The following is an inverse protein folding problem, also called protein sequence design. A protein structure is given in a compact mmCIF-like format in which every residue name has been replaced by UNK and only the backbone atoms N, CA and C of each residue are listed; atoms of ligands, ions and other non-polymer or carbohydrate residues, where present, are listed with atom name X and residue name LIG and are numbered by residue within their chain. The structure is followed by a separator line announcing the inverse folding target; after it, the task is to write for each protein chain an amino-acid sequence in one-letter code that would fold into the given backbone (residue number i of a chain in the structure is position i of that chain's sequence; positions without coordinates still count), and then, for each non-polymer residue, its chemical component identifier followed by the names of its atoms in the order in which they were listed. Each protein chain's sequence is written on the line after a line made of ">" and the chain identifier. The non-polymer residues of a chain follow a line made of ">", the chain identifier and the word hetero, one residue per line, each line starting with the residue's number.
data_IF_370880971781
#
_entry.id   IF_370880971781
#
_cell.length_a   1.000
_cell.length_b   1.000
_cell.length_c   1.000
_cell.angle_alpha   90.00
_cell.angle_beta   90.00
_cell.angle_gamma   90.00
#
_symmetry.space_group_name_H-M   'P 1'
#
loop_
_entity.id
_entity.type
_entity.pdbx_description
1 polymer ?
#
# COMPACT_ATOMS: atom_id res chain seq x y z
N UNK A 1 10.01 0.11 -22.21
CA UNK A 1 8.40 -0.04 -22.81
C UNK A 1 8.29 -1.78 -23.12
N UNK A 2 9.46 -2.60 -22.99
CA UNK A 2 8.59 -3.93 -22.56
C UNK A 2 8.87 -4.46 -21.41
N UNK A 3 9.11 -4.04 -20.03
CA UNK A 3 9.41 -4.14 -18.83
C UNK A 3 8.11 -3.43 -18.01
N UNK A 4 7.20 -2.31 -18.68
CA UNK A 4 6.42 -1.76 -18.18
C UNK A 4 4.76 -2.30 -17.60
N UNK A 5 4.44 -3.15 -18.66
CA UNK A 5 3.41 -3.88 -18.20
C UNK A 5 3.97 -4.89 -17.19
N UNK A 6 4.96 -5.71 -16.51
CA UNK A 6 5.46 -6.15 -16.00
C UNK A 6 5.19 -5.35 -14.35
N UNK A 7 5.76 -4.56 -14.37
CA UNK A 7 5.62 -3.40 -13.17
C UNK A 7 4.49 -3.35 -13.21
N UNK A 8 3.53 -2.72 -14.21
CA UNK A 8 1.95 -2.01 -13.87
C UNK A 8 0.94 -3.30 -13.54
N UNK A 9 0.93 -4.60 -13.79
CA UNK A 9 0.77 -5.78 -13.77
C UNK A 9 0.46 -5.90 -12.16
N UNK A 10 1.61 -5.48 -11.10
CA UNK A 10 2.26 -5.62 -9.81
C UNK A 10 1.32 -4.75 -9.00
N UNK A 11 0.60 -3.36 -9.67
CA UNK A 11 0.21 -2.60 -9.20
C UNK A 11 -1.36 -2.84 -8.68
N UNK A 12 -1.98 -3.39 -10.10
CA UNK A 12 -3.10 -3.96 -9.85
C UNK A 12 -3.32 -5.27 -9.01
N UNK A 13 -2.42 -6.30 -8.75
CA UNK A 13 -2.05 -7.27 -8.35
C UNK A 13 -2.52 -6.94 -6.79
N UNK A 14 -1.44 -5.93 -6.34
CA UNK A 14 -1.35 -5.50 -4.71
C UNK A 14 -3.00 -5.42 -3.93
N UNK A 15 -4.12 -4.48 -5.01
CA UNK A 15 -5.12 -4.41 -4.13
C UNK A 15 -6.20 -5.21 -3.99
N UNK A 16 -6.01 -6.56 -5.21
CA UNK A 16 -6.60 -7.54 -5.30
C UNK A 16 -6.58 -8.24 -4.24
N UNK A 17 -5.29 -8.32 -3.71
CA UNK A 17 -4.77 -8.97 -2.17
C UNK A 17 -5.32 -8.20 -0.81
N UNK A 18 -5.13 -7.24 -0.67
CA UNK A 18 -6.41 -6.32 0.16
C UNK A 18 -7.70 -6.67 0.41
N UNK A 19 -8.50 -6.82 -1.00
CA UNK A 19 -9.72 -7.17 -0.80
C UNK A 19 -9.68 -8.68 -0.62
N UNK A 20 -9.25 -9.34 -0.66
CA UNK A 20 -8.47 -10.97 0.11
C UNK A 20 -8.78 -11.03 1.29
N UNK A 21 -7.54 -10.54 1.51
CA UNK A 21 -7.03 -10.57 3.12
C UNK A 21 -8.66 -9.81 3.82
N UNK A 22 -9.21 -8.71 3.56
CA UNK A 22 -10.26 -8.59 3.88
C UNK A 22 -11.65 -9.39 4.09
N UNK A 23 -11.69 -9.52 3.37
CA UNK A 23 -12.81 -10.61 2.67
C UNK A 23 -12.86 -12.19 3.45
N UNK A 24 -11.44 -12.05 3.61
CA UNK A 24 -11.04 -13.43 4.32
C UNK A 24 -11.64 -13.22 6.36
N UNK A 25 -10.95 -11.78 6.83
CA UNK A 25 -11.74 -11.84 8.19
C UNK A 25 -13.07 -11.34 8.42
N UNK A 26 -14.05 -11.51 7.23
CA UNK A 26 -15.27 -10.61 7.83
C UNK A 26 -16.40 -11.81 7.41
N UNK A 27 -17.41 -11.95 8.19
CA UNK A 27 -18.22 -12.81 8.09
C UNK A 27 -18.90 -13.10 6.68
N UNK A 28 -19.53 -14.00 6.25
CA UNK A 28 -20.33 -13.83 4.91
C UNK A 28 -21.52 -13.27 4.46
N UNK A 29 -21.94 -12.96 5.54
CA UNK A 29 -23.42 -11.87 5.67
C UNK A 29 -23.08 -10.72 5.41
N UNK A 30 -21.92 -9.85 5.98
CA UNK A 30 -21.05 -8.64 6.10
C UNK A 30 -20.35 -8.11 4.72
N UNK A 31 -20.02 -8.98 3.78
CA UNK A 31 -18.77 -9.14 2.49
C UNK A 31 -19.44 -8.04 1.78
N UNK A 32 -20.84 -8.05 1.45
CA UNK A 32 -21.68 -6.63 0.42
C UNK A 32 -20.99 -5.47 1.50
N UNK A 33 -21.03 -5.23 2.34
CA UNK A 33 -21.25 -4.24 3.12
C UNK A 33 -19.97 -3.67 3.26
N UNK A 34 -18.88 -4.34 3.36
CA UNK A 34 -17.72 -4.05 3.35
C UNK A 34 -16.65 -3.66 2.29
N UNK A 35 -17.36 -4.62 1.18
CA UNK A 35 -16.88 -4.58 -0.14
C UNK A 35 -17.17 -2.92 -1.03
N UNK A 36 -18.54 -2.40 -0.59
CA UNK A 36 -18.89 -1.18 -0.85
C UNK A 36 -17.64 -0.40 0.06
N UNK A 37 -17.76 -0.32 1.04
CA UNK A 37 -16.60 0.79 1.51
C UNK A 37 -15.40 0.48 1.58
N UNK A 38 -14.85 -0.09 0.93
CA UNK A 38 -13.56 -0.20 0.24
C UNK A 38 -13.92 -0.08 -1.00
N UNK A 39 -14.50 -0.21 -1.94
CA UNK A 39 -14.89 0.67 -3.11
C UNK A 39 -14.75 2.09 -3.05
N UNK A 40 -15.82 2.45 -1.96
CA UNK A 40 -15.87 3.96 -1.72
C UNK A 40 -14.35 4.61 -1.81
N UNK A 41 -13.49 3.85 -0.29
CA UNK A 41 -12.46 4.51 -0.48
C UNK A 41 -11.13 4.53 -1.30
N UNK A 42 -11.55 3.23 -2.46
CA UNK A 42 -10.46 3.59 -3.98
C UNK A 42 -10.87 4.37 -4.40
N UNK A 43 -12.35 4.91 -4.94
CA UNK A 43 -12.32 5.85 -5.60
C UNK A 43 -12.16 7.04 -4.91
N UNK A 44 -12.18 7.30 -3.78
CA UNK A 44 -11.71 8.88 -3.56
C UNK A 44 -9.90 8.83 -3.65
N UNK A 45 -9.29 7.92 -4.12
CA UNK A 45 -7.95 8.00 -4.40
C UNK A 45 -7.82 8.44 -5.44
N UNK A 46 -7.89 8.35 -6.89
CA UNK A 46 -8.38 9.10 -7.97
C UNK A 46 -9.01 10.95 -8.08
N UNK A 47 -9.57 10.42 -7.17
CA UNK A 47 -10.27 11.77 -6.92
C UNK A 47 -9.46 12.90 -6.20
N UNK A 48 -8.89 12.58 -5.38
CA UNK A 48 -8.09 13.31 -4.47
C UNK A 48 -6.88 13.74 -5.29
N UNK A 49 -5.99 12.45 -5.98
CA UNK A 49 -4.92 12.59 -6.38
C UNK A 49 -5.14 13.68 -8.10
N UNK A 50 -5.89 13.50 -8.78
CA UNK A 50 -6.50 14.55 -10.33
C UNK A 50 -5.74 15.80 -9.58
N UNK A 51 -6.72 16.48 -9.14
CA UNK A 51 -6.53 18.06 -8.81
C UNK A 51 -5.06 18.25 -7.92
N UNK A 52 -5.05 17.17 -6.87
CA UNK A 52 -3.58 17.43 -6.27
C UNK A 52 -2.54 17.96 -7.69
N UNK A 53 -2.75 16.95 -8.66
CA UNK A 53 -1.11 16.80 -9.40
C UNK A 53 -1.01 18.15 -10.20
N UNK A 54 -3.21 18.59 -10.51
CA UNK A 54 -2.98 19.69 -11.66
C UNK A 54 -2.54 21.09 -10.74
N UNK A 55 -3.23 20.83 -9.07
CA UNK A 55 -2.75 22.00 -8.87
C UNK A 55 -0.89 22.50 -8.39
N UNK A 56 -0.44 21.22 -8.07
CA UNK A 56 0.76 21.32 -7.83
C UNK A 56 1.68 21.64 -9.44
N UNK A 57 1.32 21.08 -10.21
CA UNK A 57 1.52 21.71 -11.44
C UNK A 57 1.71 22.67 -11.86
N UNK A 58 0.42 22.92 -11.84
CA UNK A 58 0.32 24.70 -12.41
C UNK A 58 1.15 25.80 -11.70
N UNK A 59 1.26 25.65 -10.11
CA UNK A 59 2.19 26.39 -9.42
C UNK A 59 3.51 26.29 -9.29
N UNK A 60 4.31 24.69 -9.95
CA UNK A 60 5.71 24.48 -9.94
C UNK A 60 5.97 24.74 -11.61
N UNK A 61 5.27 24.57 -12.32
CA UNK A 61 5.26 24.38 -13.77
C UNK A 61 6.78 25.61 -14.41
N UNK A 62 6.28 26.80 -13.34
CA UNK A 62 7.00 27.68 -14.17
C UNK A 62 8.23 28.30 -13.58
N UNK A 63 8.60 27.66 -12.67
CA UNK A 63 10.15 27.72 -11.84
C UNK A 63 10.91 26.47 -11.80
N UNK A 64 9.96 25.26 -11.51
CA UNK A 64 10.79 23.73 -11.06
C UNK A 64 9.72 22.71 -11.89
N UNK A 65 9.76 22.97 -12.88
CA UNK A 65 9.00 21.82 -13.96
C UNK A 65 8.82 20.52 -13.78
N UNK A 66 10.25 19.81 -13.02
CA UNK A 66 10.16 18.60 -12.03
C UNK A 66 9.29 18.65 -11.09
N UNK A 67 9.29 19.30 -10.60
CA UNK A 67 8.48 19.60 -9.37
C UNK A 67 7.51 18.34 -8.80
N UNK A 68 6.60 18.08 -9.86
CA UNK A 68 5.26 17.12 -9.68
C UNK A 68 6.06 15.78 -9.59
N UNK A 69 6.98 15.40 -9.48
CA UNK A 69 7.61 14.04 -9.54
C UNK A 69 8.25 14.25 -7.48
N UNK A 70 7.97 15.24 -7.28
CA UNK A 70 8.23 15.17 -5.45
C UNK A 70 7.02 14.44 -4.85
N UNK A 71 5.94 14.68 -5.48
CA UNK A 71 4.66 13.79 -5.05
C UNK A 71 4.79 12.39 -5.18
N UNK A 72 5.22 11.96 -6.24
CA UNK A 72 5.60 10.50 -6.47
C UNK A 72 6.36 9.91 -5.36
N UNK A 73 7.43 10.85 -5.32
CA UNK A 73 9.27 10.50 -4.22
C UNK A 73 8.16 10.51 -2.93
N UNK A 74 7.31 11.22 -2.81
CA UNK A 74 7.00 11.39 -1.23
C UNK A 74 5.95 10.03 -1.18
N UNK A 75 5.21 9.71 -2.20
CA UNK A 75 4.40 8.40 -1.91
C UNK A 75 4.94 7.13 -1.96
N UNK A 76 6.01 7.08 -2.86
CA UNK A 76 7.48 6.03 -2.85
C UNK A 76 7.55 5.90 -1.44
N UNK A 77 7.87 7.46 -0.77
CA UNK A 77 8.67 7.52 0.23
C UNK A 77 8.06 6.64 1.40
N UNK A 78 6.96 7.01 1.92
CA UNK A 78 5.76 6.26 2.58
C UNK A 78 5.62 5.05 2.71
N UNK A 79 5.42 4.67 1.15
CA UNK A 79 5.27 2.54 0.88
C UNK A 79 6.22 2.49 1.39
N UNK A 80 7.33 2.52 1.36
CA UNK A 80 8.51 2.49 1.56
C UNK A 80 8.82 1.94 3.00
N UNK A 81 8.37 3.44 4.50
CA UNK A 81 8.93 2.93 5.09
C UNK A 81 7.56 2.14 6.02
N UNK A 82 6.13 2.08 5.41
CA UNK A 82 4.92 1.05 5.91
C UNK A 82 5.46 -0.40 5.03
N UNK A 83 6.79 -0.67 4.21
CA UNK A 83 7.27 -1.80 4.29
C UNK A 83 8.39 -2.62 5.13
N UNK A 84 9.03 -1.27 5.59
CA UNK A 84 10.04 -1.68 6.37
C UNK A 84 9.35 -1.67 7.92
N UNK A 85 8.45 -0.83 8.24
CA UNK A 85 7.47 -1.13 9.60
C UNK A 85 7.14 -2.72 9.72
N UNK A 86 6.39 -2.73 8.41
CA UNK A 86 5.57 -4.16 8.96
C UNK A 86 7.09 -4.91 8.52
N UNK A 87 7.89 -5.35 8.13
CA UNK A 87 8.88 -6.11 7.85
C UNK A 87 9.83 -5.86 9.29
N UNK A 88 10.08 -5.01 10.22
CA UNK A 88 10.36 -5.27 11.16
C UNK A 88 9.13 -6.04 12.48
N UNK A 89 7.84 -5.85 12.30
CA UNK A 89 6.98 -6.53 12.94
C UNK A 89 6.51 -7.43 13.10
N UNK A 90 6.47 -8.02 11.55
CA UNK A 90 6.76 -9.61 11.25
C UNK A 90 7.63 -10.30 11.84
N UNK A 91 9.42 -9.82 11.96
CA UNK A 91 10.24 -10.33 12.94
C UNK A 91 9.77 -10.19 14.28
N UNK A 92 9.80 -9.24 14.53
CA UNK A 92 9.38 -9.68 16.16
C UNK A 92 7.66 -10.16 16.71
N UNK A 93 7.04 -10.68 15.35
CA UNK A 93 6.24 -11.59 15.77
C UNK A 93 6.67 -13.07 15.45
N UNK A 94 7.74 -13.31 14.56
CA UNK A 94 8.26 -14.50 14.44
C UNK A 94 9.27 -15.10 15.98
N UNK A 95 9.82 -13.97 16.17
CA UNK A 95 10.63 -13.81 17.49
C UNK A 95 9.84 -13.95 18.48
N UNK A 96 7.89 -13.42 18.89
CA UNK A 96 7.72 -13.67 20.46
C UNK A 96 7.29 -15.21 19.99
N UNK A 97 6.51 -16.25 18.96
CA UNK A 97 5.68 -17.31 18.57
C UNK A 97 6.90 -18.23 18.96
N UNK A 98 7.93 -18.18 18.61
CA UNK A 98 9.16 -19.05 19.45
C UNK A 98 9.72 -18.94 20.15
N UNK A 99 9.31 -18.59 21.61
CA UNK A 99 9.99 -19.07 22.82
C UNK A 99 10.71 -20.61 23.26
N UNK A 100 12.27 -20.39 23.22
CA UNK A 100 12.97 -21.60 23.02
C UNK A 100 12.49 -22.97 23.65
N UNK A 101 12.32 -24.01 23.21
CA UNK A 101 12.69 -25.12 23.77
C UNK A 101 14.26 -26.00 23.75
N UNK A 102 15.36 -25.18 24.20
CA UNK A 102 16.70 -25.35 23.79
C UNK A 102 17.44 -25.26 24.80
N UNK A 103 16.66 -26.04 26.50
CA UNK A 103 17.18 -26.53 27.79
C UNK A 103 16.87 -27.63 27.50
N UNK A 104 17.11 -28.67 26.94
CA UNK A 104 17.27 -30.06 27.33
C UNK A 104 18.49 -30.54 27.10
N UNK A 105 19.43 -30.60 27.70
CA UNK A 105 21.18 -31.22 27.92
C UNK A 105 21.85 -30.52 29.41
N UNK A 106 21.41 -30.78 30.52
CA UNK A 106 21.95 -31.92 30.81
C UNK A 106 21.10 -33.06 31.84
#
# INVERSE_FOLDING_TARGET
>A
LFFYPIIDFTHGAGLTVVYSIVSNTVEPAELGQVNSMLGVADAVFPLLNLPLYIQLYHRTVSYMPGAFFLLSVMYGAIVLFMLIAVGILERQQKLKVHPDPVAVNI
#
